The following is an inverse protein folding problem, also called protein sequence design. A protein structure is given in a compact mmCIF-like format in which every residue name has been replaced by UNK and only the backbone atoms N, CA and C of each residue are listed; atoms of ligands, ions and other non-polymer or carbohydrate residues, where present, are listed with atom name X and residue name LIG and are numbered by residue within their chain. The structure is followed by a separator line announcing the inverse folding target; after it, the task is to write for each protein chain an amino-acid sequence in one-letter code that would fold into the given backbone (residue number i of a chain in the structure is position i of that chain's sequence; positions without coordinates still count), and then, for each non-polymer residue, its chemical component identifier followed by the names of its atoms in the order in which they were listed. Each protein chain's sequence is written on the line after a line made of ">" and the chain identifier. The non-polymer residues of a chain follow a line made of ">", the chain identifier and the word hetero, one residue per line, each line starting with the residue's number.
data_IF_855520247297
#
_entry.id   IF_855520247297
#
_cell.length_a   1.000
_cell.length_b   1.000
_cell.length_c   1.000
_cell.angle_alpha   90.00
_cell.angle_beta   90.00
_cell.angle_gamma   90.00
#
_symmetry.space_group_name_H-M   'P 1'
#
loop_
_entity.id
_entity.type
_entity.pdbx_description
1 polymer ?
#
# COMPACT_ATOMS: atom_id res chain seq x y z
N UNK A 1 -15.44 10.25 3.87
CA UNK A 1 -14.92 9.85 2.55
C UNK A 1 -16.08 8.73 2.01
N UNK A 2 -16.38 8.98 0.39
CA UNK A 2 -16.80 7.42 -0.36
C UNK A 2 -15.57 6.81 -0.72
N UNK A 3 -15.32 5.60 -0.82
CA UNK A 3 -14.42 4.50 -1.07
C UNK A 3 -15.26 3.49 -1.42
N UNK A 4 -14.84 2.98 -2.68
CA UNK A 4 -15.26 1.64 -3.56
C UNK A 4 -13.87 0.71 -3.47
N UNK A 5 -13.49 -0.70 -3.27
CA UNK A 5 -13.12 -1.33 -3.06
C UNK A 5 -13.30 -2.54 -3.95
N UNK A 6 -12.80 -2.48 -5.22
CA UNK A 6 -12.88 -3.96 -6.13
C UNK A 6 -12.07 -4.83 -5.44
N UNK A 7 -12.62 -6.05 -5.34
CA UNK A 7 -11.75 -7.56 -4.97
C UNK A 7 -11.87 -7.57 -3.51
N UNK A 8 -13.05 -8.46 -2.80
CA UNK A 8 -13.23 -8.75 -1.50
C UNK A 8 -12.68 -9.99 -1.12
N UNK A 9 -11.07 -10.21 -1.45
CA UNK A 9 -9.66 -10.80 -1.26
C UNK A 9 -9.60 -10.61 0.32
N UNK A 10 -8.55 -11.12 1.09
CA UNK A 10 -7.97 -10.69 2.19
C UNK A 10 -7.49 -9.67 2.17
N UNK A 11 -7.01 -9.03 1.21
CA UNK A 11 -6.38 -7.20 1.32
C UNK A 11 -7.95 -6.76 1.14
N UNK A 12 -8.63 -6.74 0.44
CA UNK A 12 -9.84 -5.81 0.50
C UNK A 12 -11.11 -5.91 1.17
N UNK A 13 -10.57 -7.36 2.35
CA UNK A 13 -11.84 -7.45 3.50
C UNK A 13 -11.02 -6.43 4.30
N UNK A 14 -9.61 -6.82 4.59
CA UNK A 14 -9.20 -6.00 5.85
C UNK A 14 -8.96 -4.36 5.53
N UNK A 15 -8.95 -4.03 4.22
CA UNK A 15 -8.95 -2.31 4.09
C UNK A 15 -10.63 -1.90 4.44
N UNK A 16 -11.50 -3.11 3.89
CA UNK A 16 -12.61 -2.47 4.15
C UNK A 16 -12.69 -2.36 6.12
N UNK A 17 -12.64 -3.43 6.73
CA UNK A 17 -12.91 -3.09 8.03
C UNK A 17 -12.17 -1.86 8.99
N UNK A 18 -10.74 -2.00 8.72
CA UNK A 18 -9.79 -0.69 8.81
C UNK A 18 -10.63 0.82 8.42
N UNK A 19 -11.39 0.92 7.73
CA UNK A 19 -11.67 1.83 6.83
C UNK A 19 -13.25 2.62 7.17
N UNK A 20 -13.79 1.74 7.70
CA UNK A 20 -15.36 1.41 7.93
C UNK A 20 -15.05 1.95 9.33
N UNK A 21 -14.22 1.09 10.37
CA UNK A 21 -13.99 1.57 11.78
C UNK A 21 -13.48 3.14 11.59
N UNK A 22 -12.57 3.57 10.58
CA UNK A 22 -12.80 5.20 10.91
C UNK A 22 -14.29 6.09 10.20
N UNK A 23 -14.60 5.13 9.98
CA UNK A 23 -16.47 5.94 9.96
C UNK A 23 -16.37 6.47 8.17
N UNK A 24 -15.85 5.69 7.54
CA UNK A 24 -15.75 5.77 6.30
C UNK A 24 -16.62 5.15 5.34
N UNK A 25 -17.57 5.78 4.36
CA UNK A 25 -18.41 5.13 3.56
C UNK A 25 -18.16 4.17 2.48
N UNK A 26 -17.65 2.91 2.81
CA UNK A 26 -17.50 1.60 2.12
C UNK A 26 -18.62 0.62 1.26
N UNK A 27 -18.04 0.71 0.15
CA UNK A 27 -18.59 -0.12 -1.33
C UNK A 27 -17.85 -0.89 -1.24
N UNK A 28 -18.24 -1.97 -1.01
CA UNK A 28 -17.57 -3.26 -1.86
C UNK A 28 -18.22 -4.35 -2.91
N UNK A 29 -16.79 -4.42 -4.38
CA UNK A 29 -17.36 -4.93 -5.89
C UNK A 29 -16.89 -6.13 -5.01
N UNK A 30 -17.63 -7.43 -5.71
CA UNK A 30 -16.88 -8.77 -5.93
C UNK A 30 -17.71 -9.47 -7.09
N UNK A 31 -17.14 -10.29 -8.09
CA UNK A 31 -17.90 -11.34 -9.01
C UNK A 31 -18.18 -12.37 -7.95
N UNK A 32 -17.89 -12.72 -6.90
CA UNK A 32 -18.18 -13.66 -6.06
C UNK A 32 -19.22 -13.66 -5.04
N UNK A 33 -20.23 -14.00 -4.96
CA UNK A 33 -21.42 -13.97 -4.30
C UNK A 33 -20.96 -15.04 -2.69
N UNK A 34 -20.07 -15.65 -3.00
CA UNK A 34 -20.06 -16.55 -1.92
C UNK A 34 -18.73 -15.44 -0.81
N UNK A 35 -17.98 -14.73 -1.83
CA UNK A 35 -17.12 -13.66 -0.69
C UNK A 35 -18.16 -13.07 -0.46
N UNK A 36 -19.11 -12.51 -1.01
CA UNK A 36 -19.65 -11.33 -0.39
C UNK A 36 -20.62 -11.78 0.59
N UNK A 37 -20.96 -13.11 0.83
CA UNK A 37 -21.92 -13.32 1.63
C UNK A 37 -20.90 -14.00 3.14
N UNK A 38 -19.74 -14.34 3.00
CA UNK A 38 -18.60 -14.50 4.12
C UNK A 38 -18.61 -13.30 4.30
N UNK A 39 -18.77 -11.81 4.72
CA UNK A 39 -18.41 -10.68 4.77
C UNK A 39 -19.05 -10.64 6.24
N UNK A 40 -18.46 -10.29 7.38
CA UNK A 40 -19.49 -10.64 8.68
C UNK A 40 -20.65 -9.00 8.04
N UNK A 41 -21.43 -9.48 9.48
CA UNK A 41 -22.88 -8.59 9.44
C UNK A 41 -22.69 -6.92 9.67
N UNK A 42 -21.49 -7.41 10.89
CA UNK A 42 -21.16 -6.53 11.51
C UNK A 42 -20.45 -5.14 10.92
N UNK A 43 -19.73 -5.42 10.00
CA UNK A 43 -19.52 -4.64 8.37
C UNK A 43 -20.17 -3.31 7.75
N UNK A 44 -20.00 -2.49 8.41
CA UNK A 44 -21.10 -1.62 7.83
C UNK A 44 -20.32 -1.13 6.25
N UNK A 45 -20.60 -1.76 5.14
CA UNK A 45 -20.24 -1.87 3.96
C UNK A 45 -21.30 -2.26 2.83
N UNK A 46 -21.80 -1.10 1.72
CA UNK A 46 -22.18 -1.86 1.09
C UNK A 46 -21.55 -2.67 -0.40
N UNK A 47 -22.55 -3.74 -0.72
CA UNK A 47 -22.39 -4.71 -1.26
C UNK A 47 -22.77 -5.40 -2.19
N UNK A 48 -22.13 -5.08 -3.24
CA UNK A 48 -22.46 -5.15 -4.78
C UNK A 48 -21.71 -6.41 -5.50
N UNK A 49 -22.68 -7.06 -5.95
CA UNK A 49 -22.37 -8.20 -7.22
C UNK A 49 -22.17 -7.64 -8.29
N UNK A 50 -21.12 -8.10 -8.68
CA UNK A 50 -20.06 -8.06 -10.14
C UNK A 50 -19.38 -7.76 -10.58
N UNK A 51 -18.96 -7.64 -12.01
CA UNK A 51 -17.30 -7.18 -12.49
C UNK A 51 -17.07 -5.68 -12.21
N UNK A 52 -15.90 -5.74 -11.54
CA UNK A 52 -15.85 -4.25 -10.82
C UNK A 52 -15.23 -3.35 -12.19
N UNK A 53 -15.03 -3.89 -13.71
CA UNK A 53 -14.28 -3.51 -14.46
C UNK A 53 -16.15 -2.55 -15.33
N UNK A 54 -17.22 -3.48 -14.90
CA UNK A 54 -18.23 -3.16 -15.45
C UNK A 54 -18.54 -1.58 -15.14
N UNK A 55 -19.05 -0.73 -15.93
CA UNK A 55 -19.08 1.19 -16.05
C UNK A 55 -20.47 1.41 -15.31
N UNK A 56 -21.52 0.00 -15.69
CA UNK A 56 -22.61 0.53 -14.74
C UNK A 56 -22.37 0.06 -12.94
N UNK A 57 -21.83 -1.07 -13.12
CA UNK A 57 -21.44 -1.53 -11.73
C UNK A 57 -20.90 -0.68 -10.64
N UNK A 58 -19.80 -0.09 -11.61
CA UNK A 58 -18.89 0.89 -10.92
C UNK A 58 -20.30 2.42 -10.96
N UNK A 59 -21.18 2.75 -11.92
CA UNK A 59 -21.59 3.40 -11.52
C UNK A 59 -22.96 3.05 -10.25
N UNK A 60 -23.48 1.60 -10.21
CA UNK A 60 -24.24 1.70 -8.93
C UNK A 60 -23.86 1.65 -7.72
N UNK A 61 -22.21 1.54 -7.36
CA UNK A 61 -21.52 1.70 -6.44
C UNK A 61 -21.11 3.07 -6.14
N UNK A 62 -21.84 4.26 -7.22
CA UNK A 62 -21.62 5.29 -7.20
C UNK A 62 -20.11 6.46 -7.29
N UNK A 63 -19.62 5.82 -8.32
CA UNK A 63 -18.18 6.31 -8.54
C UNK A 63 -18.04 7.69 -8.80
N UNK A 64 -18.80 8.17 -9.50
CA UNK A 64 -18.90 9.50 -9.60
C UNK A 64 -19.10 10.72 -8.66
N UNK A 65 -19.34 9.91 -7.12
CA UNK A 65 -19.42 10.61 -5.87
C UNK A 65 -18.21 10.14 -4.77
N UNK A 66 -17.63 9.65 -5.52
CA UNK A 66 -16.64 8.48 -4.93
C UNK A 66 -15.24 9.21 -5.03
N UNK A 67 -15.05 9.18 -3.49
CA UNK A 67 -13.33 10.21 -3.27
C UNK A 67 -12.41 9.12 -3.72
N UNK A 68 -12.45 7.88 -3.69
CA UNK A 68 -11.00 6.82 -3.72
C UNK A 68 -11.50 5.35 -4.13
N UNK A 69 -11.22 4.93 -5.30
CA UNK A 69 -12.00 3.80 -5.41
C UNK A 69 -10.26 2.64 -5.45
N UNK A 70 -9.96 1.59 -5.13
CA UNK A 70 -9.08 0.74 -4.89
C UNK A 70 -9.45 -0.34 -5.30
N UNK A 71 -8.59 -1.26 -6.47
CA UNK A 71 -8.85 -2.23 -6.68
C UNK A 71 -7.73 -3.07 -6.63
N UNK A 72 -8.26 -4.37 -5.97
CA UNK A 72 -7.06 -5.16 -4.98
C UNK A 72 -7.71 -6.98 -5.44
N UNK A 73 -8.46 -7.03 -6.79
CA UNK A 73 -8.46 -8.19 -6.97
C UNK A 73 -7.20 -9.03 -7.85
N UNK A 74 -7.32 -10.37 -7.89
CA UNK A 74 -6.34 -11.77 -8.59
C UNK A 74 -5.55 -11.25 -9.83
N UNK A 75 -6.44 -10.59 -10.37
CA UNK A 75 -5.47 -9.68 -11.93
C UNK A 75 -5.63 -8.17 -11.60
N UNK A 76 -3.85 -8.29 -12.38
CA UNK A 76 -3.37 -6.88 -12.32
C UNK A 76 -3.85 -6.04 -13.69
N UNK A 77 -4.17 -6.29 -14.73
CA UNK A 77 -5.15 -6.09 -15.86
C UNK A 77 -6.34 -5.41 -15.13
N UNK A 78 -7.18 -6.39 -14.80
CA UNK A 78 -8.31 -6.14 -14.19
C UNK A 78 -8.21 -4.88 -13.00
N UNK A 79 -7.60 -4.84 -12.09
CA UNK A 79 -7.12 -4.13 -11.43
C UNK A 79 -6.84 -2.48 -11.87
N UNK A 80 -5.90 -2.51 -12.96
CA UNK A 80 -5.73 -1.09 -13.91
C UNK A 80 -6.23 -0.70 -14.57
N UNK A 81 -7.23 -1.92 -15.39
CA UNK A 81 -8.78 -1.42 -16.06
C UNK A 81 -9.78 -0.67 -15.39
N UNK A 82 -10.27 -1.41 -13.85
CA UNK A 82 -11.06 -0.81 -13.03
C UNK A 82 -10.70 0.47 -12.82
N UNK A 83 -9.31 0.95 -12.08
CA UNK A 83 -9.19 2.55 -11.82
C UNK A 83 -9.10 3.23 -13.19
N UNK A 84 -8.84 2.69 -14.30
CA UNK A 84 -8.93 3.86 -15.40
C UNK A 84 -10.57 4.12 -15.49
N UNK A 85 -11.45 2.78 -15.75
CA UNK A 85 -12.93 3.64 -15.84
C UNK A 85 -13.59 4.40 -14.67
N UNK A 86 -12.80 4.26 -13.26
CA UNK A 86 -12.82 4.61 -12.72
C UNK A 86 -13.12 6.06 -12.45
N UNK A 87 -11.59 6.36 -12.64
CA UNK A 87 -10.92 7.76 -13.61
C UNK A 87 -11.31 8.45 -14.69
N UNK A 88 -12.46 8.01 -15.72
CA UNK A 88 -13.23 8.60 -16.55
C UNK A 88 -14.70 9.04 -16.30
N UNK A 89 -15.29 7.43 -15.13
CA UNK A 89 -16.25 8.26 -15.01
C UNK A 89 -16.46 9.29 -13.78
N UNK A 90 -15.60 8.94 -13.19
CA UNK A 90 -16.30 9.85 -11.63
C UNK A 90 -14.53 10.59 -10.95
N UNK A 91 -13.75 10.88 -12.04
CA UNK A 91 -12.45 11.32 -11.73
C UNK A 91 -12.05 11.38 -10.35
N UNK A 92 -12.48 10.49 -9.32
CA UNK A 92 -11.91 10.38 -8.23
C UNK A 92 -10.49 9.55 -8.55
N UNK A 93 -9.80 9.44 -6.95
CA UNK A 93 -8.94 8.86 -7.02
C UNK A 93 -8.55 7.59 -7.22
N UNK A 94 -7.25 7.34 -7.39
CA UNK A 94 -7.46 5.45 -7.69
C UNK A 94 -6.41 4.67 -6.80
N UNK A 95 -6.29 3.47 -6.51
CA UNK A 95 -5.43 2.87 -6.01
C UNK A 95 -5.37 1.08 -7.02
N UNK A 96 -4.56 1.10 -7.66
CA UNK A 96 -4.28 0.19 -8.35
C UNK A 96 -3.11 -1.08 -7.28
N UNK A 97 -3.35 -2.13 -7.17
CA UNK A 97 -2.52 -3.32 -6.92
C UNK A 97 -1.73 -3.98 -8.17
N UNK A 98 -0.75 -3.92 -8.32
CA UNK A 98 -0.09 -4.39 -9.66
C UNK A 98 1.22 -5.13 -8.76
N UNK A 99 1.07 -6.53 -8.88
CA UNK A 99 2.54 -7.21 -8.85
C UNK A 99 3.16 -7.81 -9.81
N UNK A 100 2.88 -7.89 -10.28
CA UNK A 100 3.86 -8.51 -11.85
C UNK A 100 4.63 -7.74 -12.12
N UNK A 101 6.14 -8.38 -11.93
CA UNK A 101 7.46 -7.71 -11.91
C UNK A 101 7.63 -7.17 -13.39
N UNK A 102 6.83 -7.58 -14.59
CA UNK A 102 6.75 -7.19 -15.93
C UNK A 102 6.19 -5.53 -15.67
N UNK A 103 5.50 -5.19 -15.47
CA UNK A 103 4.98 -3.69 -15.30
C UNK A 103 5.72 -3.05 -13.66
N UNK A 104 7.06 -3.32 -13.48
CA UNK A 104 7.39 -2.52 -12.51
C UNK A 104 8.25 -1.57 -12.72
N UNK A 105 8.92 -1.93 -14.47
CA UNK A 105 9.92 -1.07 -15.05
C UNK A 105 9.41 0.11 -15.84
N UNK A 106 7.81 -0.22 -16.05
CA UNK A 106 6.33 0.86 -16.97
C UNK A 106 5.62 1.29 -16.03
N UNK A 107 5.75 1.30 -14.35
CA UNK A 107 4.82 1.91 -13.47
C UNK A 107 4.81 3.10 -13.47
N UNK A 108 6.05 3.67 -14.10
CA UNK A 108 5.76 5.43 -13.85
C UNK A 108 4.81 5.59 -15.56
N UNK A 109 5.15 5.37 -16.33
CA UNK A 109 4.04 5.36 -17.63
C UNK A 109 2.88 5.02 -17.64
N UNK A 110 2.29 3.64 -17.23
CA UNK A 110 1.57 3.44 -16.72
C UNK A 110 0.40 4.23 -15.72
N UNK A 111 1.02 4.40 -14.81
CA UNK A 111 0.57 5.54 -13.85
C UNK A 111 -0.18 6.57 -14.71
N UNK A 112 1.21 7.69 -14.82
CA UNK A 112 0.65 8.57 -15.90
C UNK A 112 0.07 8.89 -16.93
N UNK A 113 0.00 7.77 -18.15
CA UNK A 113 -1.04 7.57 -18.82
C UNK A 113 -2.71 7.10 -18.52
N UNK A 114 -2.65 6.19 -17.68
CA UNK A 114 -3.87 5.46 -17.14
C UNK A 114 -4.25 6.92 -15.93
N UNK A 115 -3.91 7.41 -15.69
CA UNK A 115 -4.34 8.64 -14.90
C UNK A 115 -4.49 7.83 -13.13
N UNK A 116 -3.40 6.87 -13.10
CA UNK A 116 -3.91 6.39 -11.79
C UNK A 116 -3.08 7.22 -10.88
N UNK A 117 -3.94 7.23 -9.28
CA UNK A 117 -3.15 8.18 -8.17
C UNK A 117 -2.06 7.39 -7.55
N UNK A 118 -2.44 6.24 -7.74
CA UNK A 118 -1.22 5.16 -6.67
C UNK A 118 -1.15 3.62 -7.38
N UNK A 119 0.01 3.40 -7.40
CA UNK A 119 0.08 1.61 -8.15
C UNK A 119 1.03 1.20 -6.84
N UNK A 120 0.65 0.29 -5.93
CA UNK A 120 1.06 -0.77 -4.96
C UNK A 120 1.09 -2.19 -5.47
N UNK A 121 2.48 -2.78 -4.41
CA UNK A 121 2.40 -4.19 -5.07
C UNK A 121 3.37 -3.90 -3.18
N UNK A 122 2.16 -4.82 -3.01
CA UNK A 122 2.58 -5.24 -1.26
C UNK A 122 3.21 -6.68 -1.00
N UNK A 123 3.52 -7.50 -1.93
CA UNK A 123 4.42 -8.21 -1.95
C UNK A 123 5.65 -7.71 -1.73
N UNK A 124 6.28 -7.11 -2.80
CA UNK A 124 7.50 -6.00 -3.12
C UNK A 124 7.94 -5.60 -1.98
N UNK A 125 6.67 -4.77 -1.63
CA UNK A 125 7.30 -4.01 -0.55
C UNK A 125 7.70 -4.57 0.83
N UNK A 126 7.00 -5.83 1.19
CA UNK A 126 7.50 -6.87 2.18
C UNK A 126 8.43 -7.46 2.12
N UNK A 127 9.02 -7.78 0.96
CA UNK A 127 9.69 -8.35 0.38
C UNK A 127 10.99 -7.12 0.88
N UNK A 128 10.96 -6.35 0.16
CA UNK A 128 12.28 -5.32 0.45
C UNK A 128 12.14 -4.69 1.84
N UNK A 129 11.15 -4.89 2.97
CA UNK A 129 11.34 -4.46 4.34
C UNK A 129 11.99 -5.96 4.86
N UNK A 130 12.03 -6.80 4.51
CA UNK A 130 11.80 -8.20 4.74
C UNK A 130 13.88 -8.64 4.57
N UNK A 131 14.58 -7.66 3.70
CA UNK A 131 16.00 -8.23 3.15
C UNK A 131 16.52 -6.69 3.86
N UNK A 132 15.92 -5.70 4.19
CA UNK A 132 16.46 -4.63 5.19
C UNK A 132 16.39 -4.96 6.58
N UNK A 133 15.67 -6.16 7.07
CA UNK A 133 15.58 -6.46 8.57
C UNK A 133 16.87 -7.41 8.40
N UNK A 134 17.61 -8.31 7.15
CA UNK A 134 18.16 -9.17 7.09
C UNK A 134 19.45 -8.63 7.38
N UNK A 135 19.57 -7.44 6.45
CA UNK A 135 21.00 -6.53 6.10
C UNK A 135 20.88 -6.18 7.34
N UNK A 136 20.44 -5.46 8.28
CA UNK A 136 20.48 -4.74 9.44
C UNK A 136 19.95 -5.51 11.20
N UNK A 137 20.65 -6.82 11.31
CA UNK A 137 19.73 -8.07 12.01
C UNK A 137 19.74 -7.73 13.41
N UNK A 138 20.89 -6.37 13.63
CA UNK A 138 21.38 -5.35 15.19
C UNK A 138 20.37 -4.16 14.96
N UNK A 139 20.03 -3.86 14.13
CA UNK A 139 18.83 -2.62 14.60
C UNK A 139 17.38 -2.28 15.07
N UNK A 140 17.14 -1.82 16.24
CA UNK A 140 15.63 -1.58 16.09
C UNK A 140 14.92 -1.10 15.31
N UNK A 141 15.50 0.14 14.45
CA UNK A 141 14.06 0.71 13.66
C UNK A 141 15.29 1.14 12.67
N UNK A 142 14.56 1.37 11.37
CA UNK A 142 15.54 1.05 10.15
C UNK A 142 14.10 2.46 9.73
N UNK A 143 14.38 3.63 9.72
CA UNK A 143 13.81 4.46 8.50
C UNK A 143 14.27 4.73 7.05
N UNK A 144 13.82 5.12 6.38
CA UNK A 144 13.88 4.70 4.51
C UNK A 144 13.52 6.75 4.32
N UNK A 145 14.34 7.13 3.85
CA UNK A 145 14.03 8.46 3.19
C UNK A 145 14.77 8.85 1.76
N UNK A 146 14.10 9.88 0.74
CA UNK A 146 14.75 10.15 -0.47
C UNK A 146 14.48 8.84 -1.58
N UNK A 147 13.22 7.89 -1.40
CA UNK A 147 13.14 6.98 -2.29
C UNK A 147 13.74 5.42 -1.63
N UNK A 148 14.27 5.50 -0.70
CA UNK A 148 15.24 4.25 -0.20
C UNK A 148 17.04 4.60 -0.69
N UNK A 149 17.03 5.72 -0.83
CA UNK A 149 18.41 6.03 -1.05
C UNK A 149 18.99 6.79 0.25
N UNK A 150 18.40 7.24 1.26
CA UNK A 150 18.96 7.33 2.68
C UNK A 150 18.20 6.59 3.55
N UNK A 151 19.67 5.69 4.23
CA UNK A 151 18.51 5.06 5.41
C UNK A 151 19.12 5.63 6.68
N UNK A 152 18.02 5.45 7.74
CA UNK A 152 18.56 5.81 9.54
C UNK A 152 18.29 4.66 10.28
N UNK A 153 19.44 4.56 10.84
CA UNK A 153 19.38 3.34 11.66
C UNK A 153 19.62 3.60 12.90
N UNK A 154 18.58 2.78 13.74
CA UNK A 154 19.03 3.23 15.48
C UNK A 154 19.35 1.63 15.73
N UNK A 155 20.40 1.64 16.82
CA UNK A 155 20.63 0.42 17.29
C UNK A 155 20.66 0.87 18.62
N UNK A 156 20.95 -0.42 19.50
CA UNK A 156 21.39 -0.31 20.98
C UNK A 156 23.17 -0.71 20.99
N UNK A 157 23.27 -0.17 21.88
CA UNK A 157 24.81 -0.07 21.91
C UNK A 157 24.83 -1.15 23.32
N UNK A 158 25.42 -2.55 22.53
CA UNK A 158 25.40 -3.32 23.90
C UNK A 158 26.98 -3.20 25.10
N UNK A 159 26.51 -3.60 25.72
CA UNK A 159 28.20 -3.80 26.81
C UNK A 159 29.20 -4.40 26.11
N UNK A 160 29.46 -5.32 25.47
CA UNK A 160 30.59 -5.66 24.21
C UNK A 160 31.40 -4.41 23.20
N UNK A 161 30.16 -3.68 22.91
CA UNK A 161 31.07 -2.56 21.78
C UNK A 161 31.60 -1.56 22.79
N UNK A 162 32.95 -1.28 21.76
CA UNK A 162 34.26 -0.79 22.66
C UNK A 162 33.46 0.68 22.87
N UNK A 163 32.17 1.09 21.94
CA UNK A 163 32.06 2.44 22.20
C UNK A 163 30.94 2.39 23.44
N UNK A 164 31.16 1.73 24.24
CA UNK A 164 30.21 1.60 25.16
C UNK A 164 30.74 2.57 26.71
N UNK A 165 30.49 3.71 26.66
CA UNK A 165 30.70 4.33 27.62
C UNK A 165 31.90 5.56 27.28
N UNK A 166 31.80 5.73 25.96
CA UNK A 166 32.77 6.44 24.98
C UNK A 166 32.39 7.51 24.86
N UNK A 167 33.30 8.88 25.31
CA UNK A 167 32.28 10.00 24.81
C UNK A 167 32.25 10.26 23.43
N UNK A 168 31.51 10.90 22.52
CA UNK A 168 31.01 11.30 21.43
C UNK A 168 32.55 11.48 20.39
N UNK A 169 32.95 12.55 21.12
CA UNK A 169 33.44 13.39 20.49
C UNK A 169 35.32 12.01 19.98
N UNK A 170 35.09 11.10 20.65
CA UNK A 170 36.09 9.85 20.11
C UNK A 170 35.89 9.08 19.59
N UNK A 171 34.07 8.71 18.99
CA UNK A 171 33.41 7.61 18.19
C UNK A 171 34.54 7.72 16.21
N UNK A 172 34.63 8.73 16.57
CA UNK A 172 34.73 9.38 14.82
C UNK A 172 36.74 8.34 14.89
N UNK A 173 37.20 8.49 15.64
CA UNK A 173 38.29 8.01 15.95
C UNK A 173 38.86 6.40 16.16
N UNK A 174 37.88 6.05 16.37
CA UNK A 174 37.82 4.45 16.76
C UNK A 174 36.66 3.92 15.64
N UNK A 175 36.24 4.90 15.07
CA UNK A 175 34.78 4.14 13.62
C UNK A 175 35.19 4.81 12.67
N UNK A 176 35.06 4.12 11.60
CA UNK A 176 34.96 5.00 9.93
C UNK A 176 33.58 5.92 10.18
N UNK A 177 33.27 6.54 10.80
CA UNK A 177 31.92 6.98 11.01
C UNK A 177 32.33 8.55 11.48
N UNK A 178 31.53 9.35 9.66
CA UNK A 178 31.54 11.01 10.19
C UNK A 178 30.52 11.05 11.20
N UNK A 179 31.29 12.28 12.70
CA UNK A 179 30.10 13.30 13.37
C UNK A 179 30.06 14.20 12.87
N UNK A 180 28.76 14.80 12.40
CA UNK A 180 28.39 16.19 12.22
C UNK A 180 27.63 17.03 13.46
N UNK A 181 28.31 17.68 13.40
CA UNK A 181 27.71 18.32 14.81
C UNK A 181 26.83 19.65 14.16
N UNK A 182 25.38 19.35 14.55
CA UNK A 182 24.45 20.03 13.95
C UNK A 182 24.49 21.39 15.05
#
# INVERSE_FOLDING_TARGET
>A
MKIIIIGCGKVGLTLAELLSAEKHDVVLIDESSQKLSSIPEELDALRILGNGASVNIQQEAGVEEADLLIAVTGSDELNLLCCLIAKKAGNCHTIARVRNPIYNKEIGFIKEKLGISMIINPELTAATEISRLLRFPSAIKIDTFAKGRVELLKFRIKPEFHLNNMPVSQIGSHTNLSLIHI
#
